data_IF_424228967570
#
_entry.id   IF_424228967570
#
_cell.length_a   1.000
_cell.length_b   1.000
_cell.length_c   1.000
_cell.angle_alpha   90.00
_cell.angle_beta   90.00
_cell.angle_gamma   90.00
#
_symmetry.space_group_name_H-M   'P 1'
#
loop_
_entity.id
_entity.type
_entity.pdbx_description
1 polymer ?
#
# COMPACT_ATOMS: atom_id res chain seq x y z
N UNK A 1 21.39 27.96 -16.32
CA UNK A 1 21.07 28.76 -15.44
C UNK A 1 19.52 27.79 -14.95
N UNK A 2 20.23 27.50 -12.98
CA UNK A 2 18.78 26.59 -12.94
C UNK A 2 17.93 27.19 -12.58
N UNK A 3 16.95 26.72 -13.25
CA UNK A 3 15.38 27.18 -12.88
C UNK A 3 15.34 26.39 -11.59
N UNK A 4 14.55 27.68 -11.00
CA UNK A 4 13.67 27.05 -9.54
C UNK A 4 12.62 27.46 -9.60
N UNK A 5 11.49 26.77 -9.01
CA UNK A 5 10.47 27.02 -8.67
C UNK A 5 9.68 26.66 -7.65
N UNK A 6 8.55 27.61 -6.79
CA UNK A 6 7.81 27.48 -5.43
C UNK A 6 6.81 26.84 -5.55
N UNK A 7 6.69 26.19 -5.06
CA UNK A 7 5.32 25.87 -4.50
C UNK A 7 4.96 26.35 -3.65
N UNK A 8 3.25 26.72 -3.53
CA UNK A 8 2.64 27.21 -2.35
C UNK A 8 2.00 26.56 -1.81
N UNK A 9 2.21 26.06 -1.06
CA UNK A 9 1.40 24.96 0.45
C UNK A 9 1.21 25.55 1.28
N UNK A 10 -0.39 25.35 1.96
CA UNK A 10 -0.78 25.73 3.17
C UNK A 10 -0.14 24.55 4.20
N UNK A 11 0.83 25.06 5.50
CA UNK A 11 1.49 24.02 6.45
C UNK A 11 1.03 22.83 5.77
N UNK A 12 2.46 22.26 4.47
CA UNK A 12 2.78 21.42 4.38
C UNK A 12 3.34 20.29 5.33
N UNK A 13 2.53 19.43 4.94
CA UNK A 13 3.09 18.28 5.78
C UNK A 13 3.41 16.99 4.94
N UNK A 14 3.75 15.74 5.18
CA UNK A 14 4.16 14.42 4.26
C UNK A 14 4.46 14.98 3.01
N UNK A 15 5.62 14.56 2.32
CA UNK A 15 6.08 14.56 0.85
C UNK A 15 6.76 13.43 0.07
N UNK A 16 6.70 13.74 -1.27
CA UNK A 16 6.99 12.86 -2.00
C UNK A 16 6.82 12.98 -3.56
N UNK A 17 8.05 12.28 -4.29
CA UNK A 17 8.18 12.87 -5.53
C UNK A 17 8.25 11.31 -6.24
N UNK A 18 7.51 11.38 -7.21
CA UNK A 18 6.62 9.52 -8.12
C UNK A 18 8.01 10.36 -9.65
N UNK A 19 8.82 9.15 -9.79
CA UNK A 19 9.78 9.29 -11.01
C UNK A 19 10.08 10.19 -11.08
N UNK A 20 10.61 11.74 -10.37
CA UNK A 20 10.80 13.13 -10.93
C UNK A 20 9.88 14.04 -11.34
N UNK A 21 9.04 13.39 -11.88
CA UNK A 21 7.90 14.31 -12.64
C UNK A 21 6.94 14.65 -11.95
N UNK A 22 6.11 14.25 -10.79
CA UNK A 22 5.43 14.36 -10.02
C UNK A 22 5.06 14.49 -8.49
N UNK A 23 5.10 15.93 -8.26
CA UNK A 23 5.54 16.30 -6.80
C UNK A 23 4.12 15.86 -5.91
N UNK A 24 3.91 14.87 -4.72
CA UNK A 24 2.79 15.01 -3.66
C UNK A 24 2.94 15.74 -2.19
N UNK A 25 2.08 15.72 -1.94
CA UNK A 25 1.91 16.42 -0.64
C UNK A 25 0.69 16.31 0.19
N UNK A 26 0.39 16.20 1.23
CA UNK A 26 -0.83 16.87 2.45
C UNK A 26 -0.38 18.55 2.64
N UNK A 27 -1.45 19.07 2.86
CA UNK A 27 -1.53 20.30 3.14
C UNK A 27 -2.51 20.20 4.11
N UNK A 28 -2.73 21.90 4.87
CA UNK A 28 -3.52 21.81 6.15
C UNK A 28 -3.64 20.35 7.06
N UNK A 29 -2.60 19.81 7.54
CA UNK A 29 -2.65 18.62 7.98
C UNK A 29 -2.94 18.76 9.42
N UNK A 30 -4.19 18.25 10.02
CA UNK A 30 -4.51 18.41 11.07
C UNK A 30 -4.40 17.78 11.94
N UNK A 31 -3.14 17.32 12.62
CA UNK A 31 -2.29 16.54 13.51
C UNK A 31 -3.09 15.87 14.59
N UNK A 32 -4.51 16.32 15.08
CA UNK A 32 -4.75 16.02 16.00
C UNK A 32 -6.06 15.27 15.44
N UNK A 33 -6.64 15.33 14.19
CA UNK A 33 -7.47 14.71 13.11
C UNK A 33 -6.84 13.50 12.25
N UNK A 34 -5.65 13.55 12.27
CA UNK A 34 -5.00 12.80 11.39
C UNK A 34 -4.85 12.70 10.27
N UNK A 35 -5.41 14.43 9.35
CA UNK A 35 -5.53 14.12 8.09
C UNK A 35 -5.25 15.63 7.65
N UNK A 36 -5.32 15.65 5.76
CA UNK A 36 -4.87 17.04 5.44
C UNK A 36 -5.69 16.61 4.12
N UNK A 37 -5.42 17.60 2.90
CA UNK A 37 -5.79 17.82 1.81
C UNK A 37 -4.66 17.24 0.91
N UNK A 38 -5.05 15.99 0.11
CA UNK A 38 -3.48 15.88 -0.83
C UNK A 38 -3.81 16.51 -1.71
N UNK A 39 -2.58 17.07 -2.33
CA UNK A 39 -1.95 17.75 -3.70
C UNK A 39 -0.91 17.10 -4.20
N UNK A 40 -1.49 17.57 -5.82
CA UNK A 40 -0.25 17.25 -6.62
C UNK A 40 0.10 18.31 -7.89
N UNK A 41 1.26 18.03 -8.25
CA UNK A 41 2.36 19.15 -9.11
C UNK A 41 3.40 18.22 -9.63
N UNK A 42 2.86 18.35 -11.17
CA UNK A 42 3.75 18.21 -12.11
C UNK A 42 5.06 18.92 -12.28
N UNK A 43 6.20 18.12 -12.96
CA UNK A 43 6.87 18.69 -13.02
C UNK A 43 8.04 18.71 -14.65
N UNK A 44 7.43 19.56 -15.38
CA UNK A 44 8.35 19.81 -16.81
C UNK A 44 9.14 21.05 -16.93
N UNK A 45 10.39 20.31 -17.57
CA UNK A 45 11.58 20.79 -17.70
C UNK A 45 12.31 21.54 -16.52
N UNK A 46 11.97 20.95 -15.30
CA UNK A 46 12.48 21.18 -13.60
C UNK A 46 12.02 22.13 -12.80
N UNK A 47 10.86 22.45 -13.92
CA UNK A 47 10.04 23.38 -13.23
C UNK A 47 8.18 22.75 -12.72
N UNK A 48 7.87 22.71 -11.37
CA UNK A 48 6.68 22.57 -10.81
C UNK A 48 5.70 23.31 -11.41
N UNK A 49 4.43 22.90 -11.87
CA UNK A 49 3.93 23.68 -12.33
C UNK A 49 2.67 23.89 -11.32
N UNK A 50 1.18 24.32 -11.71
CA UNK A 50 0.34 24.49 -10.48
C UNK A 50 0.03 23.64 -10.29
N UNK A 51 -0.16 23.58 -8.67
CA UNK A 51 -1.06 22.70 -8.13
C UNK A 51 -2.13 22.48 -8.30
N UNK A 52 -2.51 21.25 -8.15
CA UNK A 52 -4.11 20.83 -8.60
C UNK A 52 -4.81 20.00 -6.74
N UNK A 53 -5.36 19.81 -6.59
CA UNK A 53 -6.03 18.79 -5.73
C UNK A 53 -6.49 17.70 -5.68
N UNK A 54 -6.26 16.61 -5.28
CA UNK A 54 -6.10 15.41 -5.67
C UNK A 54 -7.29 14.95 -4.46
N UNK A 55 -7.87 14.84 -3.35
CA UNK A 55 -8.53 14.35 -2.26
C UNK A 55 -8.46 15.45 -1.03
N UNK A 56 -9.41 15.22 0.15
CA UNK A 56 -9.67 16.23 1.32
C UNK A 56 -9.54 14.65 2.24
N UNK A 57 -9.64 14.79 3.48
CA UNK A 57 -9.43 14.05 4.55
C UNK A 57 -8.40 12.60 4.30
N UNK A 58 -7.45 12.59 3.57
CA UNK A 58 -6.55 12.44 3.60
C UNK A 58 -5.29 12.21 4.53
N UNK A 59 -5.52 11.15 5.45
CA UNK A 59 -4.35 10.34 6.07
C UNK A 59 -3.16 10.42 6.23
N UNK A 60 -3.22 9.46 5.13
CA UNK A 60 -1.40 9.19 4.57
C UNK A 60 -1.80 8.95 2.80
N UNK A 61 -0.74 8.62 2.05
CA UNK A 61 -0.47 8.35 0.77
C UNK A 61 0.97 7.59 0.88
N UNK A 62 1.35 7.02 -0.27
CA UNK A 62 2.54 6.06 -0.63
C UNK A 62 2.49 5.67 -2.14
N UNK A 63 3.49 5.77 -2.47
CA UNK A 63 4.15 5.14 -3.98
C UNK A 63 3.91 3.73 -4.13
N UNK A 64 3.14 2.99 -4.79
CA UNK A 64 3.25 1.43 -5.33
C UNK A 64 4.51 1.42 -5.62
N UNK A 65 5.27 0.59 -4.95
CA UNK A 65 6.41 -0.17 -4.72
C UNK A 65 7.18 -0.90 -6.35
N UNK A 66 6.24 -1.40 -7.48
CA UNK A 66 6.56 -1.36 -8.55
C UNK A 66 5.58 -0.89 -9.70
N UNK A 67 4.85 -0.31 -9.32
CA UNK A 67 3.84 0.82 -10.41
C UNK A 67 3.97 1.68 -10.14
N UNK A 68 4.83 2.49 -9.14
CA UNK A 68 4.67 4.01 -9.01
C UNK A 68 3.52 4.61 -8.42
N UNK A 69 2.33 4.26 -8.91
CA UNK A 69 0.90 4.31 -8.12
C UNK A 69 0.86 5.76 -7.09
N UNK A 70 0.64 6.09 -6.68
CA UNK A 70 0.08 7.30 -5.93
C UNK A 70 -1.17 6.56 -5.18
N UNK A 71 -1.09 5.82 -4.36
CA UNK A 71 -2.17 5.17 -2.96
C UNK A 71 -2.51 6.33 -1.92
N UNK A 72 -3.47 6.35 -1.93
CA UNK A 72 -3.40 6.94 -0.27
C UNK A 72 -5.03 6.55 0.58
N UNK A 73 -4.96 6.88 1.85
CA UNK A 73 -5.83 6.28 2.69
C UNK A 73 -6.34 7.36 3.19
N UNK A 74 -7.50 7.09 3.71
CA UNK A 74 -9.25 8.35 4.23
C UNK A 74 -9.48 6.89 5.24
N UNK A 75 -9.76 7.58 6.69
CA UNK A 75 -10.69 6.73 7.57
C UNK A 75 -9.59 5.91 8.79
N UNK A 76 -8.31 6.16 8.83
CA UNK A 76 -7.32 5.62 9.23
C UNK A 76 -7.74 4.85 10.67
N UNK A 77 -7.54 3.82 11.71
CA UNK A 77 -8.45 3.45 12.84
C UNK A 77 -7.51 2.06 12.84
N UNK A 78 -7.07 1.82 13.96
CA UNK A 78 -6.07 0.55 14.32
C UNK A 78 -5.33 0.31 12.98
N UNK A 79 -4.38 1.06 12.19
CA UNK A 79 -3.70 1.06 11.59
C UNK A 79 -4.23 0.13 9.98
N UNK A 80 -5.49 0.11 9.91
CA UNK A 80 -6.72 0.00 8.93
C UNK A 80 -7.27 0.55 8.25
N UNK A 81 -7.56 1.73 7.30
CA UNK A 81 -8.50 2.33 6.33
C UNK A 81 -8.76 2.06 4.70
N UNK A 82 -9.91 3.29 4.45
CA UNK A 82 -9.95 2.66 3.43
C UNK A 82 -9.10 3.20 2.32
N UNK A 83 -8.51 2.70 1.23
CA UNK A 83 -7.80 2.70 0.49
C UNK A 83 -8.10 3.18 -1.26
N UNK A 84 -7.69 4.31 -1.69
CA UNK A 84 -7.80 4.65 -2.58
C UNK A 84 -6.84 4.78 -3.71
N UNK A 85 -7.21 5.15 -4.80
CA UNK A 85 -6.57 5.56 -6.05
C UNK A 85 -7.55 6.34 -7.03
N UNK A 86 -6.68 7.78 -7.43
CA UNK A 86 -7.33 8.60 -8.62
C UNK A 86 -8.74 9.25 -7.86
N UNK A 87 -8.95 9.46 -7.11
CA UNK A 87 -10.00 9.69 -6.02
C UNK A 87 -11.43 8.68 -6.30
N UNK A 88 -11.38 7.34 -6.34
CA UNK A 88 -11.76 6.45 -5.98
C UNK A 88 -11.51 5.08 -5.13
N UNK A 89 -12.58 4.73 -4.37
CA UNK A 89 -12.03 3.74 -3.14
C UNK A 89 -11.69 2.61 -4.00
N UNK A 90 -10.82 1.80 -3.56
CA UNK A 90 -10.37 0.51 -4.29
C UNK A 90 -10.99 -0.96 -3.47
N UNK A 91 -10.38 -0.36 -1.81
CA UNK A 91 -10.38 -1.28 -0.96
C UNK A 91 -11.10 -0.70 0.02
N UNK A 92 -11.49 -1.84 1.09
CA UNK A 92 -11.96 -0.87 2.44
C UNK A 92 -11.13 -1.79 3.44
N UNK A 93 -11.28 -1.49 4.84
CA UNK A 93 -10.54 -2.39 6.09
C UNK A 93 -8.70 -2.26 5.91
N UNK A 94 -8.18 -1.78 5.14
CA UNK A 94 -6.89 -2.19 4.25
C UNK A 94 -5.64 -1.89 4.98
N UNK A 95 -4.64 -3.12 5.68
CA UNK A 95 -4.00 -2.42 6.65
C UNK A 95 -2.93 -1.84 5.71
N UNK A 96 -2.33 -0.81 6.85
CA UNK A 96 -1.78 0.24 6.10
C UNK A 96 -0.46 0.15 5.67
N UNK A 97 0.61 -0.80 6.23
CA UNK A 97 1.61 -0.98 6.39
C UNK A 97 2.06 -2.39 5.50
N UNK A 98 1.09 -3.16 4.77
CA UNK A 98 1.34 -4.13 4.11
C UNK A 98 0.75 -4.42 2.96
N UNK A 99 1.52 -3.96 1.88
CA UNK A 99 0.64 -3.86 0.72
C UNK A 99 1.62 -4.30 -0.53
N UNK A 100 1.44 -4.57 -1.97
CA UNK A 100 2.56 -4.71 -2.98
C UNK A 100 1.65 -4.81 -3.89
N UNK A 101 2.15 -3.82 -5.20
CA UNK A 101 1.36 -3.76 -6.38
C UNK A 101 2.84 -4.40 -7.08
N UNK A 102 2.28 -4.88 -8.48
CA UNK A 102 2.91 -5.48 -9.96
C UNK A 102 3.51 -4.78 -10.58
N UNK A 103 4.55 -4.49 -11.35
CA UNK A 103 4.91 -3.68 -12.37
C UNK A 103 4.12 -3.80 -13.30
N UNK A 104 3.93 -2.11 -14.38
CA UNK A 104 2.90 -2.73 -15.31
C UNK A 104 1.16 -3.22 -14.98
N UNK A 105 1.30 -3.04 -14.36
CA UNK A 105 -0.52 -3.55 -13.44
C UNK A 105 -0.95 -2.34 -12.80
N UNK A 106 -2.33 -2.59 -12.63
CA UNK A 106 -3.52 -2.35 -11.58
C UNK A 106 -3.47 -3.42 -10.69
N UNK A 107 -2.86 -4.49 -10.41
CA UNK A 107 -2.84 -5.42 -9.45
C UNK A 107 -1.97 -5.29 -8.13
N UNK A 108 -2.85 -5.95 -6.98
CA UNK A 108 -2.56 -5.73 -5.65
C UNK A 108 -2.55 -6.49 -4.76
N UNK A 109 -2.18 -6.88 -4.02
CA UNK A 109 -2.31 -7.63 -2.60
C UNK A 109 -1.74 -6.94 -1.29
N UNK A 110 -2.73 -7.01 -0.57
CA UNK A 110 -2.80 -6.60 0.89
C UNK A 110 -3.71 -7.30 1.88
N UNK A 111 -3.48 -7.23 3.05
CA UNK A 111 -4.82 -7.63 4.50
C UNK A 111 -5.67 -6.52 4.35
N UNK A 112 -6.77 -7.20 5.35
CA UNK A 112 -7.61 -6.57 5.66
C UNK A 112 -8.55 -7.17 6.66
N UNK A 113 -9.15 -6.87 7.66
CA UNK A 113 -9.25 -7.41 8.62
C UNK A 113 -8.21 -7.54 10.04
N UNK A 114 -6.87 -7.05 9.80
CA UNK A 114 -5.91 -7.11 10.05
C UNK A 114 -5.52 -6.79 11.67
N UNK A 115 -5.19 -7.55 12.10
CA UNK A 115 -5.41 -7.52 14.04
C UNK A 115 -3.73 -7.12 14.53
N UNK A 116 -3.62 -6.26 15.17
CA UNK A 116 -2.19 -6.43 15.32
C UNK A 116 -2.32 -7.15 16.68
N UNK A 117 -3.19 -7.42 17.54
CA UNK A 117 -3.18 -8.59 18.53
C UNK A 117 -2.39 -9.76 18.31
N UNK A 118 -2.89 -10.41 17.37
CA UNK A 118 -2.57 -11.51 16.44
C UNK A 118 -1.92 -11.79 15.35
N UNK A 119 -1.23 -10.81 14.83
CA UNK A 119 -0.35 -10.15 13.65
C UNK A 119 -0.80 -11.29 12.39
N UNK A 120 -2.57 -11.19 11.96
CA UNK A 120 -2.86 -11.81 11.49
C UNK A 120 -3.67 -11.44 10.51
N UNK A 121 -4.38 -11.21 9.25
CA UNK A 121 -5.28 -10.55 8.26
C UNK A 121 -6.17 -11.95 7.36
N UNK A 122 -6.78 -11.05 6.78
CA UNK A 122 -7.61 -11.39 5.41
C UNK A 122 -6.87 -11.48 4.14
N UNK A 123 -5.47 -12.38 3.87
CA UNK A 123 -4.48 -11.66 2.41
C UNK A 123 -5.87 -11.77 1.36
N UNK A 124 -6.00 -10.54 0.85
CA UNK A 124 -6.62 -10.20 -0.38
C UNK A 124 -5.76 -9.58 -2.07
N UNK A 125 -6.02 -10.11 -3.06
CA UNK A 125 -5.94 -9.60 -4.46
C UNK A 125 -7.02 -8.68 -4.83
N UNK A 126 -6.65 -7.45 -5.61
CA UNK A 126 -7.24 -6.70 -6.16
C UNK A 126 -6.88 -7.34 -7.64
N UNK A 127 -7.54 -7.56 -8.25
CA UNK A 127 -7.12 -8.04 -9.76
C UNK A 127 -8.10 -7.14 -11.03
N UNK A 128 -7.85 -6.37 -11.78
CA UNK A 128 -8.60 -6.19 -12.85
C UNK A 128 -9.82 -5.45 -11.82
N UNK A 129 -9.84 -4.44 -10.78
CA UNK A 129 -10.57 -3.90 -10.08
C UNK A 129 -12.13 -4.82 -9.51
N UNK A 130 -11.36 -5.79 -9.32
CA UNK A 130 -12.64 -7.09 -8.80
C UNK A 130 -11.33 -7.39 -7.37
N UNK A 131 -11.82 -7.75 -5.99
CA UNK A 131 -11.51 -7.82 -4.63
C UNK A 131 -11.31 -9.47 -4.78
N UNK A 132 -10.35 -10.29 -4.64
CA UNK A 132 -10.38 -11.76 -4.52
C UNK A 132 -9.92 -11.88 -3.23
N UNK A 133 -10.67 -13.03 -1.93
CA UNK A 133 -10.30 -12.84 -0.89
C UNK A 133 -9.46 -14.13 -1.59
N UNK A 134 -7.97 -14.56 -0.20
CA UNK A 134 -7.03 -15.54 -0.78
C UNK A 134 -6.91 -16.83 0.14
N UNK A 135 -6.85 -16.22 1.66
CA UNK A 135 -7.12 -17.06 2.63
C UNK A 135 -7.45 -16.08 3.59
N UNK A 136 -7.57 -16.25 4.82
CA UNK A 136 -8.30 -16.01 6.31
C UNK A 136 -7.05 -16.07 7.09
N UNK A 137 -6.67 -15.73 7.93
CA UNK A 137 -5.77 -15.88 9.27
C UNK A 137 -4.24 -15.97 8.54
N UNK A 138 -4.16 -15.04 8.00
CA UNK A 138 -2.66 -15.40 6.94
C UNK A 138 -1.76 -14.17 7.92
N UNK A 139 -0.49 -14.52 8.43
CA UNK A 139 0.31 -13.64 9.33
C UNK A 139 1.26 -12.97 8.34
N UNK A 140 1.69 -13.97 7.20
CA UNK A 140 3.13 -13.19 6.32
C UNK A 140 2.94 -13.71 4.88
N UNK A 141 2.85 -12.40 3.99
CA UNK A 141 3.20 -13.08 2.54
C UNK A 141 4.39 -12.78 1.91
N UNK A 142 4.46 -13.47 1.00
CA UNK A 142 5.51 -13.11 -0.02
C UNK A 142 5.47 -13.14 -1.65
N UNK A 143 4.61 -12.49 -2.52
CA UNK A 143 4.54 -11.85 -4.02
C UNK A 143 5.36 -12.57 -4.37
N UNK A 144 5.48 -13.22 -5.20
CA UNK A 144 6.49 -14.28 -6.04
C UNK A 144 6.12 -13.36 -7.57
N UNK A 145 4.97 -13.23 -8.58
CA UNK A 145 4.34 -12.83 -9.15
C UNK A 145 2.98 -13.12 -8.97
N UNK A 146 2.08 -12.25 -10.18
CA UNK A 146 0.82 -12.04 -10.26
C UNK A 146 -0.15 -13.25 -9.99
N UNK A 147 0.17 -14.41 -10.10
CA UNK A 147 -0.14 -15.56 -10.46
C UNK A 147 0.07 -16.74 -9.29
N UNK A 148 1.53 -16.04 -7.95
CA UNK A 148 1.68 -16.91 -7.52
C UNK A 148 2.36 -15.95 -5.89
N UNK A 149 1.89 -16.17 -5.44
CA UNK A 149 1.88 -15.80 -4.11
C UNK A 149 2.09 -16.86 -2.72
N UNK A 150 3.45 -17.06 -2.13
CA UNK A 150 3.43 -17.90 -0.57
C UNK A 150 2.77 -16.85 0.42
N UNK A 151 2.43 -17.83 1.21
CA UNK A 151 2.07 -16.85 2.60
C UNK A 151 1.73 -18.12 3.53
N UNK A 152 1.99 -17.82 4.77
CA UNK A 152 2.13 -18.53 5.73
C UNK A 152 0.61 -18.43 6.68
N UNK A 153 0.11 -19.59 6.90
CA UNK A 153 -1.10 -19.33 8.09
C UNK A 153 -1.03 -20.55 8.88
N UNK A 154 -1.94 -20.14 10.61
CA UNK A 154 -1.52 -21.05 11.70
C UNK A 154 -0.46 -20.70 12.46
N UNK A 155 0.46 -19.41 11.93
CA UNK A 155 1.32 -19.27 12.69
C UNK A 155 1.37 -18.99 14.15
N UNK A 156 2.42 -20.21 14.60
CA UNK A 156 2.85 -19.70 16.24
C UNK A 156 3.72 -18.96 16.75
N UNK A 157 3.45 -17.30 16.77
CA UNK A 157 4.49 -16.55 17.60
C UNK A 157 5.78 -17.30 18.45
N UNK A 158 4.84 -17.98 19.38
CA UNK A 158 5.75 -18.55 20.14
C UNK A 158 6.74 -19.86 19.77
N UNK A 159 6.23 -20.72 18.69
CA UNK A 159 6.87 -21.51 17.93
C UNK A 159 7.76 -21.43 16.68
N UNK A 160 7.70 -20.41 16.64
CA UNK A 160 7.99 -19.13 15.33
C UNK A 160 8.04 -20.33 14.13
N UNK A 161 6.64 -20.93 13.38
CA UNK A 161 6.45 -21.64 12.90
C UNK A 161 4.92 -21.58 12.32
N UNK A 162 4.39 -21.57 10.90
CA UNK A 162 3.06 -21.83 10.49
C UNK A 162 2.93 -22.76 9.22
N UNK A 163 2.03 -22.81 8.42
CA UNK A 163 1.76 -23.62 7.62
C UNK A 163 1.79 -22.84 6.38
N UNK A 164 2.74 -23.36 5.19
CA UNK A 164 3.16 -22.45 3.82
C UNK A 164 2.63 -23.17 3.02
N UNK A 165 1.39 -22.18 2.06
CA UNK A 165 0.60 -22.66 1.27
C UNK A 165 1.08 -21.55 0.20
N UNK A 166 0.73 -22.14 -1.19
CA UNK A 166 1.18 -21.43 -2.35
C UNK A 166 -0.91 -20.89 -2.95
N UNK A 167 -0.77 -19.62 -2.70
CA UNK A 167 -2.00 -18.69 -4.33
C UNK A 167 -1.25 -19.17 -5.70
N UNK A 168 -1.95 -19.89 -6.44
CA UNK A 168 -1.53 -20.41 -7.92
C UNK A 168 -2.74 -19.53 -8.54
N UNK A 169 -3.49 -18.62 -8.48
CA UNK A 169 -4.32 -18.11 -9.68
C UNK A 169 -5.96 -18.70 -9.10
N UNK A 170 -6.41 -17.84 -9.78
CA UNK A 170 -8.54 -18.18 -9.68
C UNK A 170 -8.59 -18.86 -8.63
N UNK A 171 -8.06 -18.37 -7.55
CA UNK A 171 -9.15 -18.95 -6.19
C UNK A 171 -8.14 -20.31 -5.61
N UNK A 172 -7.07 -20.89 -5.94
CA UNK A 172 -6.70 -21.82 -6.00
C UNK A 172 -5.45 -21.48 -5.13
N UNK A 173 -5.78 -22.59 -3.85
CA UNK A 173 -4.45 -22.31 -2.46
C UNK A 173 -3.83 -23.84 -2.83
N UNK A 174 -2.65 -24.12 -2.55
CA UNK A 174 -2.21 -25.22 -2.26
C UNK A 174 -1.33 -25.73 -1.52
N UNK A 175 -1.27 -26.36 -0.45
CA UNK A 175 -0.06 -26.85 0.78
C UNK A 175 1.14 -26.99 0.24
N UNK A 176 2.14 -26.58 1.04
CA UNK A 176 3.49 -26.94 0.43
C UNK A 176 4.00 -27.58 1.57
N UNK A 177 4.60 -26.93 2.86
CA UNK A 177 4.74 -27.60 3.91
C UNK A 177 4.47 -27.22 4.93
N UNK A 178 4.63 -27.69 5.76
CA UNK A 178 3.78 -27.29 7.01
C UNK A 178 5.52 -27.19 8.23
N UNK A 179 5.53 -26.28 9.67
CA UNK A 179 6.67 -26.11 10.84
C UNK A 179 7.63 -24.92 9.55
N UNK A 180 7.24 -24.09 8.76
CA UNK A 180 7.94 -23.22 8.34
C UNK A 180 8.02 -21.68 8.82
N UNK A 181 9.23 -21.56 9.06
CA UNK A 181 9.87 -20.51 9.90
C UNK A 181 9.79 -19.13 9.36
N UNK A 182 9.73 -19.04 7.97
CA UNK A 182 9.91 -17.57 7.57
C UNK A 182 9.66 -18.09 5.71
N UNK A 183 9.11 -16.83 5.62
CA UNK A 183 9.09 -16.60 4.35
C UNK A 183 10.25 -15.21 3.94
N UNK A 184 11.25 -15.74 2.74
CA UNK A 184 12.36 -14.61 2.52
C UNK A 184 11.50 -13.54 1.49
N UNK A 185 11.68 -12.33 2.34
CA UNK A 185 11.15 -11.43 1.73
C UNK A 185 12.08 -10.52 0.88
N UNK A 186 11.58 -9.87 -0.54
CA UNK A 186 12.42 -9.14 -1.16
C UNK A 186 12.39 -7.39 -0.93
N UNK A 187 13.55 -6.85 -0.55
CA UNK A 187 13.11 -5.29 -0.01
C UNK A 187 12.71 -4.41 -1.19
N UNK A 188 12.37 -4.92 -2.31
CA UNK A 188 11.44 -4.73 -3.76
C UNK A 188 9.78 -4.45 -2.90
N UNK A 189 9.49 -5.12 -1.85
CA UNK A 189 7.97 -5.25 -1.20
C UNK A 189 7.57 -3.93 -0.10
N UNK A 190 8.81 -2.92 0.46
CA UNK A 190 8.64 -2.44 1.10
C UNK A 190 8.49 -1.24 0.17
N UNK A 191 7.14 -0.34 0.83
CA UNK A 191 6.82 0.90 0.36
C UNK A 191 7.51 2.03 0.69
N UNK A 192 7.90 2.66 -0.23
CA UNK A 192 8.57 4.02 0.40
C UNK A 192 7.32 5.06 1.00
N UNK A 193 7.62 5.13 2.26
CA UNK A 193 6.83 6.25 3.02
C UNK A 193 7.22 7.48 2.51
N UNK A 194 6.31 8.41 2.29
CA UNK A 194 6.60 9.56 2.14
C UNK A 194 7.19 10.58 3.42
N UNK A 195 8.17 11.04 2.93
CA UNK A 195 9.03 12.10 4.50
C UNK A 195 8.72 13.22 4.96
#
# INVERSE_FOLDING_TARGET
>A
GNKESIIKANDPAKWGIKDGETIYFLENYDSEKNYGTLMSSSIKGGVAEKQVKVDDEVNEFFFGNENGNCYYFKDIRNDSGDLYLNGKTIATDVFVDFLYSYKGTDTLVYYTDYSDKNDKGTLCILKKGKEIKIDDDVSFFVPVNEKTIAYLVDYNFSRERGDLRLYNGNNKTTPVDSDVTALLWDLRMMWEKSY
#
